data_IF_560317489271
#
_entry.id   IF_560317489271
#
_cell.length_a   1.000
_cell.length_b   1.000
_cell.length_c   1.000
_cell.angle_alpha   90.00
_cell.angle_beta   90.00
_cell.angle_gamma   90.00
#
_symmetry.space_group_name_H-M   'P 1'
#
loop_
_entity.id
_entity.type
_entity.pdbx_description
1 polymer ?
#
# COMPACT_ATOMS: atom_id res chain seq x y z
N UNK A 1 -30.34 -9.42 -26.51
CA UNK A 1 -29.30 -8.75 -26.65
C UNK A 1 -28.06 -8.91 -25.47
N UNK A 2 -26.93 -8.94 -26.00
CA UNK A 2 -26.09 -9.14 -25.00
C UNK A 2 -24.74 -9.56 -25.43
N UNK A 3 -24.48 -9.92 -26.77
CA UNK A 3 -23.20 -10.40 -26.88
C UNK A 3 -22.06 -9.36 -27.41
N UNK A 4 -21.28 -9.05 -26.27
CA UNK A 4 -20.17 -7.87 -27.13
C UNK A 4 -19.25 -7.80 -25.92
N UNK A 5 -18.94 -8.65 -25.07
CA UNK A 5 -18.02 -9.08 -24.33
C UNK A 5 -17.34 -9.89 -24.09
N UNK A 6 -17.07 -10.90 -25.23
CA UNK A 6 -15.24 -11.50 -25.64
C UNK A 6 -14.51 -11.02 -26.85
N UNK A 7 -14.65 -9.57 -27.78
CA UNK A 7 -13.96 -9.02 -28.31
C UNK A 7 -13.49 -8.00 -27.57
N UNK A 8 -13.95 -7.04 -25.87
CA UNK A 8 -13.40 -5.80 -25.50
C UNK A 8 -12.23 -6.49 -24.46
N UNK A 9 -12.16 -7.75 -24.10
CA UNK A 9 -11.34 -9.26 -23.32
C UNK A 9 -10.05 -8.99 -24.12
N UNK A 10 -9.81 -9.47 -25.36
CA UNK A 10 -9.05 -9.72 -26.19
C UNK A 10 -8.61 -8.49 -26.50
N UNK A 11 -8.86 -7.12 -27.01
CA UNK A 11 -8.75 -6.05 -27.48
C UNK A 11 -7.47 -5.23 -26.32
N UNK A 12 -8.43 -5.89 -24.92
CA UNK A 12 -7.63 -4.78 -23.87
C UNK A 12 -6.54 -5.53 -23.49
N UNK A 13 -6.01 -7.03 -23.91
CA UNK A 13 -5.07 -8.03 -23.10
C UNK A 13 -3.89 -7.48 -24.43
N UNK A 14 -4.87 -7.23 -25.78
CA UNK A 14 -3.67 -7.32 -26.67
C UNK A 14 -3.35 -5.52 -26.56
N UNK A 15 -3.81 -4.38 -26.45
CA UNK A 15 -3.04 -3.13 -25.48
C UNK A 15 -2.23 -3.29 -24.83
N UNK A 16 -2.23 -4.26 -23.16
CA UNK A 16 -1.54 -4.36 -22.77
C UNK A 16 -0.11 -5.03 -23.03
N UNK A 17 -0.52 -5.84 -23.90
CA UNK A 17 0.81 -6.75 -24.30
C UNK A 17 1.73 -5.79 -24.92
N UNK A 18 1.24 -4.47 -25.84
CA UNK A 18 2.00 -3.81 -26.19
C UNK A 18 2.42 -3.02 -25.76
N UNK A 19 1.74 -2.51 -24.46
CA UNK A 19 2.10 -1.39 -23.51
C UNK A 19 3.61 -2.08 -22.95
N UNK A 20 3.39 -3.16 -22.63
CA UNK A 20 4.47 -4.50 -21.67
C UNK A 20 5.56 -4.08 -22.57
N UNK A 21 5.12 -4.33 -23.77
CA UNK A 21 6.91 -4.53 -24.29
C UNK A 21 7.21 -3.16 -24.80
N UNK A 22 6.79 -2.12 -24.62
CA UNK A 22 7.08 -0.62 -24.73
C UNK A 22 8.06 -0.17 -23.62
N UNK A 23 7.30 -0.70 -22.43
CA UNK A 23 8.11 -0.57 -21.10
C UNK A 23 9.49 -1.29 -21.08
N UNK A 24 9.64 -2.87 -21.24
CA UNK A 24 10.72 -3.14 -21.64
C UNK A 24 11.87 -2.74 -22.36
N UNK A 25 11.56 -1.54 -23.52
CA UNK A 25 12.76 -1.12 -23.92
C UNK A 25 13.10 0.38 -23.52
N UNK A 26 12.64 0.49 -21.82
CA UNK A 26 13.21 1.64 -20.65
C UNK A 26 14.25 0.41 -20.46
N UNK A 27 15.36 1.67 -19.53
CA UNK A 27 16.25 1.63 -18.77
C UNK A 27 15.76 0.11 -17.65
N UNK A 28 16.99 -0.82 -17.27
CA UNK A 28 16.31 -1.39 -16.26
C UNK A 28 15.75 -0.63 -14.71
N UNK A 29 16.51 0.44 -13.90
CA UNK A 29 15.65 1.17 -13.01
C UNK A 29 14.53 1.69 -13.38
N UNK A 30 14.24 2.36 -14.44
CA UNK A 30 13.04 3.02 -14.67
C UNK A 30 11.99 1.77 -15.17
N UNK A 31 12.25 0.63 -15.68
CA UNK A 31 11.16 -0.52 -15.87
C UNK A 31 10.85 -1.29 -13.97
N UNK A 32 12.19 -1.35 -13.63
CA UNK A 32 12.33 -1.69 -11.91
C UNK A 32 11.06 -1.15 -11.18
N UNK A 33 11.22 0.35 -11.18
CA UNK A 33 10.15 1.40 -10.57
C UNK A 33 8.52 1.08 -10.32
N UNK A 34 8.52 1.04 -12.37
CA UNK A 34 7.45 0.43 -12.66
C UNK A 34 6.49 -1.17 -12.41
N UNK A 35 7.44 -1.35 -12.52
CA UNK A 35 6.70 -3.42 -12.16
C UNK A 35 6.35 -3.08 -10.77
N UNK A 36 7.85 -2.89 -9.31
CA UNK A 36 7.91 -3.31 -8.47
C UNK A 36 7.26 -2.09 -7.44
N UNK A 37 6.71 -1.21 -7.98
CA UNK A 37 6.12 0.10 -7.10
C UNK A 37 5.10 -0.30 -6.32
N UNK A 38 4.35 -1.05 -6.18
CA UNK A 38 3.61 -1.51 -4.92
C UNK A 38 4.06 -2.80 -3.99
N UNK A 39 5.48 -2.86 -4.57
CA UNK A 39 6.21 -3.91 -3.47
C UNK A 39 6.88 -2.83 -2.50
N UNK A 40 7.41 -1.91 -2.88
CA UNK A 40 8.43 -0.55 -1.94
C UNK A 40 6.59 0.01 -1.14
N UNK A 41 5.92 0.44 -1.28
CA UNK A 41 4.63 1.04 -0.54
C UNK A 41 4.48 -0.15 0.13
N UNK A 42 4.36 -1.83 -0.18
CA UNK A 42 4.19 -2.58 0.76
C UNK A 42 5.22 -2.85 1.42
N UNK A 43 6.57 -2.87 1.51
CA UNK A 43 7.48 -3.16 2.76
C UNK A 43 7.24 -1.44 3.68
N UNK A 44 8.05 -0.33 3.06
CA UNK A 44 7.09 0.47 3.98
C UNK A 44 5.80 0.67 5.02
N UNK A 45 4.29 -0.15 4.23
CA UNK A 45 3.41 -0.42 5.44
C UNK A 45 3.84 -1.46 6.08
N UNK A 46 4.83 -2.62 5.83
CA UNK A 46 5.23 -3.65 7.01
C UNK A 46 6.00 -3.21 8.47
N UNK A 47 6.87 -1.98 7.71
CA UNK A 47 7.75 -1.08 8.76
C UNK A 47 6.93 -0.40 9.69
N UNK A 48 5.35 0.30 8.93
CA UNK A 48 4.72 1.17 9.81
C UNK A 48 3.83 0.13 10.64
N UNK A 49 3.26 -1.12 10.52
CA UNK A 49 3.09 -1.88 11.21
C UNK A 49 3.74 -2.24 12.28
N UNK A 50 4.96 -2.67 12.02
CA UNK A 50 6.10 -3.23 12.79
C UNK A 50 6.03 -2.30 14.03
N UNK A 51 6.29 -0.59 13.68
CA UNK A 51 6.30 0.63 14.39
C UNK A 51 5.15 0.69 15.25
N UNK A 52 3.85 0.33 14.47
CA UNK A 52 2.66 0.31 15.27
C UNK A 52 2.40 -0.41 16.48
N UNK A 53 3.08 -1.78 16.08
CA UNK A 53 3.12 -3.11 16.95
C UNK A 53 3.97 -2.42 18.41
N UNK A 54 5.16 -2.42 18.31
CA UNK A 54 6.47 -1.63 19.07
C UNK A 54 5.38 -0.79 20.01
N UNK A 55 4.88 0.46 19.52
CA UNK A 55 4.76 1.60 19.91
C UNK A 55 3.03 1.28 21.23
N UNK A 56 2.27 0.40 20.55
CA UNK A 56 1.65 -0.26 21.19
C UNK A 56 1.66 -1.41 22.45
N UNK A 57 2.46 -2.13 22.30
CA UNK A 57 3.49 -2.74 23.35
C UNK A 57 3.98 -2.26 24.54
N UNK A 58 4.54 -0.86 24.28
CA UNK A 58 4.85 -0.24 25.24
C UNK A 58 3.82 0.42 25.83
N UNK A 59 2.77 0.77 25.27
CA UNK A 59 1.70 1.46 26.32
C UNK A 59 1.02 0.00 27.28
N UNK A 60 0.95 -0.82 26.36
CA UNK A 60 0.03 -1.62 26.95
C UNK A 60 1.41 -3.02 28.00
N UNK A 61 2.13 -2.99 27.85
CA UNK A 61 3.57 -3.49 29.00
C UNK A 61 3.10 -4.73 28.26
N UNK A 62 3.06 -5.26 26.89
CA UNK A 62 3.18 -6.49 26.14
C UNK A 62 4.97 -6.97 25.94
N UNK A 63 5.35 -7.69 26.71
CA UNK A 63 6.55 -8.18 26.63
C UNK A 63 6.85 -10.04 26.12
N UNK A 64 5.51 -10.58 26.12
CA UNK A 64 5.64 -11.74 25.42
C UNK A 64 4.97 -11.95 24.17
N UNK A 65 5.38 -13.11 23.41
CA UNK A 65 4.71 -12.92 22.03
C UNK A 65 5.71 -12.11 21.04
N UNK A 66 6.86 -11.97 21.03
CA UNK A 66 7.57 -11.24 19.92
C UNK A 66 7.40 -11.36 18.99
N UNK A 67 7.38 -12.22 18.61
CA UNK A 67 7.65 -13.06 16.82
C UNK A 67 6.14 -13.04 16.37
N UNK A 68 5.68 -14.19 17.27
CA UNK A 68 4.08 -14.17 16.98
C UNK A 68 3.41 -12.15 16.19
N UNK A 69 3.31 -12.14 17.22
CA UNK A 69 2.79 -10.45 17.27
C UNK A 69 3.63 -9.93 16.19
N UNK A 70 4.77 -9.90 16.01
CA UNK A 70 5.18 -9.13 14.98
C UNK A 70 5.34 -9.24 13.03
N UNK A 71 4.93 -11.07 13.25
CA UNK A 71 5.03 -11.33 12.04
C UNK A 71 4.23 -10.66 11.29
N UNK A 72 2.56 -11.13 12.04
CA UNK A 72 1.53 -10.64 11.60
C UNK A 72 1.34 -9.19 11.08
N UNK A 73 1.59 -8.47 11.80
CA UNK A 73 1.92 -7.00 11.87
C UNK A 73 3.19 -7.14 10.99
N UNK A 74 3.76 -7.47 10.06
CA UNK A 74 4.47 -6.83 8.81
C UNK A 74 3.97 -7.66 7.81
N UNK A 75 3.59 -8.76 7.48
CA UNK A 75 3.29 -9.77 6.72
C UNK A 75 1.71 -9.26 5.89
N UNK A 76 0.47 -8.55 7.09
CA UNK A 76 -0.56 -8.53 6.92
C UNK A 76 -0.80 -6.97 5.91
N UNK A 77 -0.33 -5.77 7.07
CA UNK A 77 -0.23 -4.79 6.44
C UNK A 77 0.90 -4.63 5.04
N UNK A 78 2.25 -5.55 4.76
CA UNK A 78 2.56 -5.43 3.47
C UNK A 78 1.57 -6.04 1.89
N UNK A 79 1.16 -6.87 2.24
CA UNK A 79 0.23 -7.16 1.52
C UNK A 79 -1.01 -6.45 0.92
N UNK A 80 -1.71 -6.27 2.06
CA UNK A 80 -2.73 -5.21 2.08
C UNK A 80 -2.49 -4.04 1.42
N UNK A 81 -1.45 -3.54 1.90
CA UNK A 81 -0.99 -2.02 0.70
C UNK A 81 -0.25 -2.41 -0.63
N UNK A 82 0.18 -3.82 -1.01
CA UNK A 82 0.76 -4.31 -2.05
C UNK A 82 -0.04 -4.54 -3.03
N UNK A 83 -1.25 -5.22 -2.51
CA UNK A 83 -2.38 -5.40 -3.21
C UNK A 83 -3.29 -4.49 -3.33
N UNK A 84 -4.04 -3.21 -2.57
CA UNK A 84 -4.42 -1.86 -2.48
C UNK A 84 -3.44 -1.02 -4.06
N UNK A 85 -2.59 -1.02 -3.32
CA UNK A 85 -1.78 -0.35 -4.64
C UNK A 85 -1.94 -1.16 -5.92
N UNK A 86 -1.45 -1.99 -6.13
CA UNK A 86 -1.55 -2.84 -7.53
C UNK A 86 -2.81 -2.51 -8.05
N UNK A 87 -4.49 -2.74 -7.64
CA UNK A 87 -5.00 -2.95 -8.14
C UNK A 87 -6.00 -1.36 -7.95
N UNK A 88 -5.42 -0.65 -7.32
CA UNK A 88 -6.64 1.05 -7.60
C UNK A 88 -5.22 1.54 -7.97
N UNK A 89 -4.27 1.51 -8.37
CA UNK A 89 -2.92 2.59 -9.32
C UNK A 89 -2.31 2.03 -10.04
N UNK A 90 -1.79 0.92 -9.98
CA UNK A 90 -0.78 0.02 -10.70
C UNK A 90 -1.62 -0.78 -11.51
N UNK A 91 -2.51 -1.39 -12.17
CA UNK A 91 -3.82 -1.37 -12.88
C UNK A 91 -4.21 -0.60 -13.70
N UNK A 92 -4.96 0.40 -12.92
CA UNK A 92 -5.62 1.43 -14.11
C UNK A 92 -4.65 2.33 -15.09
N UNK A 93 -3.42 2.59 -13.87
CA UNK A 93 -2.69 2.98 -14.70
C UNK A 93 -2.38 2.52 -16.14
N UNK A 94 -2.02 1.04 -15.63
CA UNK A 94 -1.01 0.31 -17.04
C UNK A 94 -2.26 0.30 -18.36
N UNK A 95 -3.71 0.08 -17.58
CA UNK A 95 -4.96 -0.08 -18.82
C UNK A 95 -5.26 1.65 -19.49
N UNK A 96 -5.02 2.46 -18.85
CA UNK A 96 -4.87 3.98 -19.47
C UNK A 96 -6.03 4.49 -18.83
N UNK A 97 -6.75 3.77 -17.78
CA UNK A 97 -8.01 4.40 -17.04
C UNK A 97 -7.14 6.12 -16.02
N UNK A 98 -6.69 6.11 -15.76
CA UNK A 98 -5.74 6.75 -15.12
C UNK A 98 -4.56 8.01 -16.09
N UNK A 99 -5.58 8.68 -16.79
CA UNK A 99 -4.70 9.56 -17.82
C UNK A 99 -4.21 10.82 -17.30
N UNK A 100 -4.61 11.26 -16.21
CA UNK A 100 -3.87 12.39 -15.36
C UNK A 100 -3.43 12.32 -14.53
N UNK A 101 -2.12 13.25 -14.63
CA UNK A 101 -0.84 13.37 -13.24
C UNK A 101 -1.45 13.31 -11.75
N UNK A 102 -2.69 14.70 -11.95
CA UNK A 102 -2.90 14.55 -10.65
C UNK A 102 -3.79 13.65 -10.10
N UNK A 103 -4.36 12.84 -11.17
CA UNK A 103 -5.58 11.74 -10.02
C UNK A 103 -4.37 10.46 -10.00
N UNK A 104 -3.03 10.25 -10.89
CA UNK A 104 -2.76 9.08 -9.99
C UNK A 104 -1.92 9.28 -8.92
N UNK A 105 -1.43 10.97 -8.46
CA UNK A 105 -0.67 11.26 -7.45
C UNK A 105 -1.75 11.04 -6.38
N UNK A 106 -2.69 11.74 -6.73
CA UNK A 106 -3.88 12.25 -5.61
C UNK A 106 -4.25 10.71 -4.92
N UNK A 107 -4.74 9.60 -5.98
CA UNK A 107 -5.06 8.22 -5.55
C UNK A 107 -4.27 6.95 -5.27
N UNK A 108 -2.64 7.30 -5.45
CA UNK A 108 -1.85 6.44 -5.05
C UNK A 108 -1.40 7.43 -3.43
N UNK A 109 -1.23 8.74 -3.26
CA UNK A 109 -1.20 9.01 -1.91
C UNK A 109 -2.20 8.86 -1.31
N UNK A 110 -3.86 8.55 -1.57
CA UNK A 110 -4.79 8.05 -0.50
C UNK A 110 -4.73 6.73 -0.29
N UNK A 111 -4.19 5.61 -1.09
CA UNK A 111 -3.71 4.23 -1.30
C UNK A 111 -2.73 4.30 -0.21
N UNK A 112 -1.64 5.12 -0.38
CA UNK A 112 -0.74 5.12 0.49
C UNK A 112 -1.33 5.47 1.85
N UNK A 113 -2.16 6.61 2.32
CA UNK A 113 -2.76 7.24 3.51
C UNK A 113 -3.18 5.73 4.17
N UNK A 114 -4.35 5.23 3.29
CA UNK A 114 -5.39 4.20 4.17
C UNK A 114 -4.56 2.84 4.44
N UNK A 115 -4.12 2.61 3.55
CA UNK A 115 -3.80 0.92 3.43
C UNK A 115 -1.94 0.74 3.89
N UNK A 116 -1.66 2.10 3.62
CA UNK A 116 -0.05 1.94 3.82
C UNK A 116 0.40 2.58 5.49
N UNK A 117 -0.31 3.93 5.93
CA UNK A 117 -0.62 4.09 7.15
C UNK A 117 -1.53 4.26 8.29
N UNK A 118 -2.28 4.44 7.53
CA UNK A 118 -3.93 4.06 8.73
C UNK A 118 -4.07 2.48 9.35
N UNK A 119 -3.96 1.69 7.87
CA UNK A 119 -4.76 0.36 8.32
C UNK A 119 -3.63 -0.16 9.40
N UNK A 120 -2.63 -0.39 9.18
CA UNK A 120 -1.26 -1.07 10.24
C UNK A 120 -2.14 -0.52 11.42
N UNK A 121 -2.14 0.66 11.61
CA UNK A 121 -2.16 1.16 13.34
C UNK A 121 -3.75 0.96 13.67
N UNK A 122 -5.03 1.03 13.08
CA UNK A 122 -5.83 0.07 13.44
C UNK A 122 -5.63 -1.34 13.89
N UNK A 123 -5.20 -1.76 12.89
CA UNK A 123 -4.35 -3.26 13.52
C UNK A 123 -4.32 -3.64 14.55
N UNK A 124 -3.03 -2.91 14.62
CA UNK A 124 -2.60 -3.13 15.77
C UNK A 124 -3.20 -2.91 17.35
N UNK A 125 -4.43 -2.47 17.08
CA UNK A 125 -5.10 -2.27 18.43
C UNK A 125 -5.62 -3.44 18.98
N UNK A 126 -6.48 -4.13 18.14
CA UNK A 126 -6.91 -5.56 18.44
C UNK A 126 -6.06 -6.92 19.13
N UNK A 127 -4.94 -6.80 17.84
CA UNK A 127 -3.79 -7.38 17.80
C UNK A 127 -3.30 -7.33 19.87
N UNK A 128 -2.59 -5.93 20.00
CA UNK A 128 -2.30 -5.77 21.34
C UNK A 128 -2.54 -5.59 22.51
N UNK A 129 -4.38 -5.45 22.15
CA UNK A 129 -5.53 -5.37 23.16
C UNK A 129 -5.60 -7.06 23.72
N UNK A 130 -6.07 -8.11 22.58
CA UNK A 130 -6.15 -9.09 22.50
C UNK A 130 -5.19 -9.91 23.53
N UNK A 131 -3.81 -9.25 22.94
CA UNK A 131 -2.42 -10.16 24.34
C UNK A 131 -2.29 -9.67 25.56
N UNK A 132 -2.68 -8.72 25.53
CA UNK A 132 -2.55 -7.68 26.87
C UNK A 132 -3.98 -8.26 27.54
N UNK A 133 -5.04 -9.03 27.04
CA UNK A 133 -6.07 -9.92 27.88
C UNK A 133 -5.48 -10.86 28.09
N UNK A 134 -4.82 -11.12 27.10
CA UNK A 134 -4.49 -13.05 27.04
C UNK A 134 -3.19 -13.23 28.42
N UNK A 135 -2.09 -12.16 28.32
CA UNK A 135 -1.39 -12.23 28.96
C UNK A 135 -1.55 -11.55 30.72
N UNK A 136 -2.96 -10.98 30.56
CA UNK A 136 -2.95 -9.74 31.92
C UNK A 136 -1.66 -8.97 32.41
N UNK A 137 -1.52 -8.01 30.85
CA UNK A 137 -0.34 -7.60 30.66
C UNK A 137 -0.55 -6.02 31.36
N UNK A 138 -1.79 -5.57 31.30
CA UNK A 138 -1.98 -4.21 31.49
C UNK A 138 -3.50 -4.84 32.46
N UNK A 139 -4.08 -3.90 32.82
CA UNK A 139 -5.92 -3.39 33.58
C UNK A 139 -6.62 -3.02 32.39
N UNK A 140 -7.42 -3.96 31.66
CA UNK A 140 -8.10 -4.02 30.82
C UNK A 140 -9.75 -3.39 31.55
N UNK A 141 -10.56 -2.42 30.73
CA UNK A 141 -11.74 -1.90 31.86
C UNK A 141 -12.78 -3.21 31.72
N UNK A 142 -13.01 -3.25 33.08
CA UNK A 142 -13.73 -4.33 33.40
C UNK A 142 -15.59 -4.26 32.85
N UNK A 143 -16.08 -2.74 32.55
CA UNK A 143 -17.70 -2.58 32.57
C UNK A 143 -17.28 -1.17 32.29
N UNK A 144 -18.09 -0.66 31.24
CA UNK A 144 -18.00 0.91 31.10
C UNK A 144 -16.73 1.91 30.44
N UNK A 145 -17.39 2.48 29.55
CA UNK A 145 -16.66 3.46 28.90
C UNK A 145 -14.95 2.67 28.00
N UNK A 146 -14.93 1.41 27.41
CA UNK A 146 -14.11 0.69 26.50
C UNK A 146 -13.67 1.52 25.10
N UNK A 147 -14.55 2.63 25.21
CA UNK A 147 -13.61 3.64 23.67
C UNK A 147 -12.77 4.82 24.44
N UNK A 148 -13.02 5.25 25.22
CA UNK A 148 -12.24 6.17 26.17
C UNK A 148 -11.21 5.87 26.46
N UNK A 149 -11.30 4.56 26.97
CA UNK A 149 -9.73 3.98 27.31
C UNK A 149 -8.81 3.47 26.30
N UNK A 150 -9.06 3.14 24.94
CA UNK A 150 -8.81 2.83 23.99
C UNK A 150 -8.32 4.41 22.64
N UNK A 151 -9.16 5.20 23.28
CA UNK A 151 -9.34 6.79 22.57
C UNK A 151 -7.92 7.44 23.52
N UNK A 152 -7.80 7.21 24.67
CA UNK A 152 -6.46 7.40 25.53
C UNK A 152 -4.89 7.17 25.36
N UNK A 153 -5.52 5.73 25.48
CA UNK A 153 -4.25 4.97 25.14
C UNK A 153 -3.56 5.16 23.19
N UNK A 154 -4.44 5.19 22.60
CA UNK A 154 -4.27 5.12 21.05
C UNK A 154 -3.33 6.17 20.71
N UNK A 155 -3.50 7.87 21.71
CA UNK A 155 -3.69 9.53 21.80
C UNK A 155 -1.64 9.62 21.26
N UNK A 156 -1.26 9.02 22.31
CA UNK A 156 0.57 8.58 22.29
C UNK A 156 0.85 8.29 21.10
N UNK A 157 0.26 7.08 20.67
CA UNK A 157 0.71 6.12 19.63
C UNK A 157 0.43 6.26 18.31
N UNK A 158 -0.75 7.28 17.94
CA UNK A 158 -1.14 7.90 16.57
C UNK A 158 -0.21 9.38 16.52
N UNK A 159 -0.16 9.73 17.83
CA UNK A 159 0.80 11.26 17.78
C UNK A 159 2.08 11.19 17.30
N UNK A 160 2.68 9.76 17.39
CA UNK A 160 4.37 9.30 17.09
C UNK A 160 3.96 8.19 15.72
N UNK A 161 2.88 8.28 15.12
CA UNK A 161 2.40 7.71 14.06
C UNK A 161 2.56 8.91 13.04
N UNK A 162 1.98 10.06 13.10
CA UNK A 162 1.85 10.99 12.25
C UNK A 162 3.10 10.75 11.54
N UNK A 163 4.50 10.90 11.41
CA UNK A 163 5.66 10.72 11.19
C UNK A 163 5.67 10.14 9.70
N UNK A 164 5.52 8.45 10.22
CA UNK A 164 5.71 7.44 9.22
C UNK A 164 4.82 7.83 8.19
N UNK A 165 3.17 8.13 8.88
CA UNK A 165 2.15 8.20 7.90
C UNK A 165 2.27 9.15 6.87
N UNK A 166 2.57 10.23 7.41
CA UNK A 166 2.95 11.32 5.97
C UNK A 166 3.92 10.80 5.20
N UNK A 167 5.24 10.07 5.79
CA UNK A 167 5.73 10.08 4.79
C UNK A 167 5.46 8.83 3.64
N UNK A 168 4.70 7.88 4.38
CA UNK A 168 4.55 6.98 3.42
C UNK A 168 3.14 7.58 2.65
N UNK A 169 2.55 8.40 2.65
CA UNK A 169 1.57 9.21 1.97
C UNK A 169 2.51 9.88 0.36
N UNK A 170 3.21 10.63 1.24
CA UNK A 170 4.31 11.37 0.73
C UNK A 170 4.76 10.41 -0.63
N UNK A 171 5.88 9.57 -0.33
CA UNK A 171 6.36 8.31 -0.93
C UNK A 171 5.66 7.71 -1.80
N UNK A 172 4.33 7.51 -1.64
CA UNK A 172 3.25 6.66 -2.62
C UNK A 172 2.37 7.78 -3.40
N UNK A 173 2.80 8.72 -3.07
CA UNK A 173 1.73 10.17 -4.49
C UNK A 173 3.60 10.64 -4.94
N UNK A 174 4.44 10.31 -4.70
CA UNK A 174 6.10 10.65 -5.36
C UNK A 174 5.92 9.42 -6.09
N UNK A 175 5.55 8.20 -5.70
CA UNK A 175 5.70 7.19 -6.72
C UNK A 175 5.14 7.07 -7.70
N UNK A 176 3.39 7.25 -7.35
CA UNK A 176 2.73 7.39 -8.17
C UNK A 176 2.87 8.69 -9.60
N UNK A 177 3.49 10.04 -9.05
CA UNK A 177 3.79 10.39 -10.34
C UNK A 177 4.94 10.25 -11.16
N UNK A 178 6.01 9.36 -10.23
CA UNK A 178 7.27 8.60 -11.08
C UNK A 178 6.42 7.71 -12.04
N UNK A 179 5.50 6.59 -11.63
CA UNK A 179 4.87 5.73 -12.62
C UNK A 179 4.14 6.45 -13.37
N UNK A 180 3.74 7.46 -13.40
CA UNK A 180 2.69 7.97 -14.47
C UNK A 180 4.03 8.26 -15.39
N UNK A 181 4.79 9.50 -15.09
CA UNK A 181 5.93 9.78 -16.07
C UNK A 181 6.76 8.59 -17.10
N UNK A 182 7.29 8.18 -16.03
CA UNK A 182 7.62 6.65 -17.20
C UNK A 182 6.87 5.83 -18.07
N UNK A 183 5.31 5.69 -17.47
CA UNK A 183 4.45 5.09 -18.39
C UNK A 183 4.42 6.02 -19.78
N UNK A 184 4.48 7.17 -19.92
CA UNK A 184 4.16 8.33 -20.62
C UNK A 184 5.35 8.34 -21.92
N UNK A 185 6.52 8.39 -20.96
CA UNK A 185 7.71 7.88 -21.70
C UNK A 185 7.66 6.59 -22.35
N UNK A 186 7.49 6.26 -22.01
CA UNK A 186 7.50 4.60 -23.01
C UNK A 186 6.26 4.14 -24.00
N UNK A 187 5.20 4.93 -23.58
CA UNK A 187 3.91 5.25 -24.61
C UNK A 187 4.63 5.94 -26.08
N UNK A 188 5.55 6.85 -25.83
CA UNK A 188 6.28 7.66 -26.51
C UNK A 188 7.52 7.11 -27.62
N UNK A 189 7.72 6.09 -27.41
CA UNK A 189 8.80 4.96 -27.52
C UNK A 189 7.93 4.39 -29.10
N UNK A 190 9.03 4.02 -30.09
CA UNK A 190 8.17 3.91 -31.28
C UNK A 190 8.47 1.62 -31.03
N UNK A 191 6.92 1.00 -31.51
CA UNK A 191 6.50 -0.46 -30.67
C UNK A 191 7.78 -1.13 -31.31
N UNK A 192 8.37 -2.07 -30.37
CA UNK A 192 9.00 -3.00 -30.85
C UNK A 192 8.38 -4.02 -32.30
N UNK A 193 9.43 -3.79 -32.93
CA UNK A 193 9.24 -4.63 -34.36
C UNK A 193 8.77 -4.00 -35.61
N UNK A 194 8.53 -2.94 -35.51
CA UNK A 194 7.83 -1.55 -36.65
C UNK A 194 9.56 -1.12 -37.62
N UNK A 195 9.85 -2.51 -38.24
CA UNK A 195 10.88 -2.62 -39.50
C UNK A 195 10.07 -1.17 -40.45
N UNK A 196 10.61 0.36 -40.51
CA UNK A 196 10.34 0.86 -41.55
C UNK A 196 11.28 0.30 -42.61
N UNK A 197 10.59 -0.07 -43.42
CA UNK A 197 11.33 -0.31 -44.62
C UNK A 197 10.94 0.66 -45.57
#
# INVERSE_FOLDING_TARGET
MGIHEPDTVKENVTILEIITRKINQLPEPERNLLEHGSTYVGINAALCGLIANSLFRRVLNVTHARIAAGLPMAVIPFLTAHISYKGFVSFPLSTGELNCETCTVTRSGLVGLVFGGLYPVFLAIPVNGGLAARYQSALLPEKGNILTYWIRISKPVFRKMVFPILLQTVFAAYLGSRQYKLLIKALQLPEPGLKFH
#
